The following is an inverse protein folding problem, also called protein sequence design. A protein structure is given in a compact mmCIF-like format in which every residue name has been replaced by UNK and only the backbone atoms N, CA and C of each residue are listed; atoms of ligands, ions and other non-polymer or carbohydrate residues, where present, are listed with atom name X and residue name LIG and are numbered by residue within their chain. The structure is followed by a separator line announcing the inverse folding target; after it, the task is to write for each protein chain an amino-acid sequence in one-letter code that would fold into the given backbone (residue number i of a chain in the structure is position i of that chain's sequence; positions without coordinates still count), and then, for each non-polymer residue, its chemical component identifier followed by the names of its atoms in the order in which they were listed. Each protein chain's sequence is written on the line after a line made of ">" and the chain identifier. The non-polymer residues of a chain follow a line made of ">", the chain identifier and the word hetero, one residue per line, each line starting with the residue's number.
data_IF_341494872181
#
_entry.id   IF_341494872181
#
_cell.length_a   1.000
_cell.length_b   1.000
_cell.length_c   1.000
_cell.angle_alpha   90.00
_cell.angle_beta   90.00
_cell.angle_gamma   90.00
#
_symmetry.space_group_name_H-M   'P 1'
#
loop_
_entity.id
_entity.type
_entity.pdbx_description
1 polymer ?
#
# COMPACT_ATOMS: atom_id res chain seq x y z
N UNK A 1 9.82 35.58 -12.05
CA UNK A 1 9.91 34.20 -12.50
C UNK A 1 11.33 33.62 -12.02
N UNK A 2 12.29 34.16 -10.95
CA UNK A 2 13.04 33.70 -10.48
C UNK A 2 13.29 32.08 -9.75
N UNK A 3 12.35 32.33 -8.81
CA UNK A 3 11.80 30.64 -8.20
C UNK A 3 11.77 29.94 -8.41
N UNK A 4 11.76 29.33 -9.85
CA UNK A 4 11.71 28.06 -10.65
C UNK A 4 13.45 27.54 -10.52
N UNK A 5 14.12 28.83 -11.33
CA UNK A 5 15.68 28.67 -11.37
C UNK A 5 15.96 28.42 -9.72
N UNK A 6 16.26 29.12 -9.18
CA UNK A 6 16.56 29.14 -7.88
C UNK A 6 16.12 27.87 -7.16
N UNK A 7 14.86 27.32 -7.14
CA UNK A 7 14.02 25.86 -6.72
C UNK A 7 15.30 24.84 -7.30
N UNK A 8 16.04 25.04 -8.05
CA UNK A 8 16.86 24.05 -8.57
C UNK A 8 16.42 22.22 -8.05
N UNK A 9 16.91 21.59 -7.70
CA UNK A 9 16.70 20.21 -7.57
C UNK A 9 14.96 19.89 -7.23
N UNK A 10 14.44 20.87 -5.78
CA UNK A 10 13.16 20.90 -5.15
C UNK A 10 12.44 20.93 -6.33
N UNK A 11 12.64 22.00 -7.46
CA UNK A 11 11.32 22.23 -8.09
C UNK A 11 12.08 21.29 -9.45
N UNK A 12 12.64 20.20 -9.91
CA UNK A 12 12.43 19.43 -10.56
C UNK A 12 11.73 18.24 -10.28
N UNK A 13 12.19 18.23 -9.09
CA UNK A 13 11.49 17.08 -8.21
C UNK A 13 9.65 17.47 -8.08
N UNK A 14 9.46 18.45 -7.79
CA UNK A 14 8.08 18.87 -7.75
C UNK A 14 6.92 19.07 -8.98
N UNK A 15 8.08 19.01 -10.04
CA UNK A 15 7.60 18.88 -11.45
C UNK A 15 7.06 17.62 -11.92
N UNK A 16 8.22 16.65 -12.43
CA UNK A 16 7.90 15.14 -12.05
C UNK A 16 6.84 14.89 -11.12
N UNK A 17 7.07 14.71 -10.15
CA UNK A 17 5.69 14.23 -8.97
C UNK A 17 4.43 15.10 -9.69
N UNK A 18 3.97 15.97 -9.55
CA UNK A 18 2.81 16.60 -10.63
C UNK A 18 2.38 16.05 -11.92
N UNK A 19 3.40 15.86 -12.36
CA UNK A 19 3.29 14.89 -13.87
C UNK A 19 2.67 13.19 -14.19
N UNK A 20 3.62 12.94 -12.92
CA UNK A 20 3.19 11.49 -12.69
C UNK A 20 1.50 11.24 -11.70
N UNK A 21 1.40 12.67 -11.03
CA UNK A 21 0.12 12.68 -10.62
C UNK A 21 -0.96 12.82 -11.51
N UNK A 22 -1.09 13.99 -12.14
CA UNK A 22 -1.92 14.18 -13.24
C UNK A 22 -1.86 12.97 -14.00
N UNK A 23 -1.34 11.94 -14.44
CA UNK A 23 -1.36 10.87 -15.79
C UNK A 23 -1.87 10.08 -14.73
N UNK A 24 -1.98 9.34 -13.15
CA UNK A 24 -2.85 8.69 -12.54
C UNK A 24 -4.56 8.92 -12.36
N UNK A 25 -4.98 7.31 -12.72
CA UNK A 25 -6.38 7.54 -12.73
C UNK A 25 -6.76 7.67 -11.41
N UNK A 26 -6.32 7.40 -10.39
CA UNK A 26 -6.35 7.75 -9.21
C UNK A 26 -6.57 9.17 -8.62
N UNK A 27 -5.90 10.17 -9.58
CA UNK A 27 -5.75 11.40 -9.36
C UNK A 27 -6.33 12.24 -10.01
N UNK A 28 -7.30 11.92 -11.35
CA UNK A 28 -7.94 12.32 -12.44
C UNK A 28 -9.17 13.06 -11.86
N UNK A 29 -9.78 12.95 -10.60
CA UNK A 29 -10.96 13.60 -9.85
C UNK A 29 -10.34 14.52 -8.92
N UNK A 30 -9.31 14.39 -8.71
CA UNK A 30 -8.66 15.45 -7.58
C UNK A 30 -8.89 17.37 -8.00
N UNK A 31 -8.64 18.04 -6.43
CA UNK A 31 -8.69 18.79 -7.27
C UNK A 31 -7.11 19.02 -7.43
N UNK A 32 -6.88 20.26 -8.21
CA UNK A 32 -5.52 21.25 -8.55
C UNK A 32 -4.46 21.55 -6.77
N UNK A 33 -5.51 21.92 -5.54
CA UNK A 33 -5.38 22.37 -4.36
C UNK A 33 -4.77 20.81 -3.65
N UNK A 34 -5.71 19.42 -3.70
CA UNK A 34 -5.26 18.20 -3.25
C UNK A 34 -3.60 18.01 -3.97
N UNK A 35 -4.15 17.90 -5.59
CA UNK A 35 -2.85 17.26 -5.94
C UNK A 35 -1.32 17.89 -5.80
N UNK A 36 -1.54 19.53 -5.75
CA UNK A 36 -0.39 20.23 -4.74
C UNK A 36 0.09 19.93 -3.51
N UNK A 37 -0.94 19.71 -2.76
CA UNK A 37 -0.63 19.23 -1.13
C UNK A 37 -0.08 18.03 -1.56
N UNK A 38 0.00 16.81 -2.12
CA UNK A 38 0.39 15.86 -2.46
C UNK A 38 2.33 16.07 -2.99
N UNK A 39 2.14 16.88 -3.82
CA UNK A 39 3.45 17.31 -4.64
C UNK A 39 4.15 18.01 -3.48
N UNK A 40 3.79 18.60 -2.63
CA UNK A 40 4.79 19.28 -1.64
C UNK A 40 5.09 18.68 -0.73
N UNK A 41 4.11 17.29 0.07
CA UNK A 41 4.35 16.50 0.97
C UNK A 41 5.52 15.86 0.43
N UNK A 42 5.49 15.27 -0.77
CA UNK A 42 6.25 14.09 -1.19
C UNK A 42 7.84 15.01 -1.68
N UNK A 43 7.84 15.91 -2.15
CA UNK A 43 8.86 16.85 -2.13
C UNK A 43 9.69 17.41 -0.62
N UNK A 44 9.17 17.64 0.06
CA UNK A 44 9.44 17.25 1.34
C UNK A 44 9.75 15.96 1.78
N UNK A 45 9.68 15.21 1.66
CA UNK A 45 10.16 13.81 1.86
C UNK A 45 11.24 13.55 1.48
N UNK A 46 10.96 13.51 0.31
CA UNK A 46 12.49 13.64 -0.79
C UNK A 46 13.49 14.32 -0.33
N UNK A 47 13.54 15.41 0.09
CA UNK A 47 14.38 16.19 0.37
C UNK A 47 14.88 15.70 1.94
N UNK A 48 14.07 15.57 3.06
CA UNK A 48 13.98 14.99 4.79
C UNK A 48 13.70 16.37 5.34
N UNK A 49 12.47 17.55 4.89
CA UNK A 49 11.68 18.06 5.24
C UNK A 49 10.62 17.83 5.86
N UNK A 50 10.23 16.32 6.36
CA UNK A 50 9.54 15.98 6.82
C UNK A 50 9.29 16.60 8.38
N UNK A 51 8.26 17.09 8.68
CA UNK A 51 8.45 17.80 10.19
C UNK A 51 8.01 15.95 10.86
N UNK A 52 9.38 16.40 12.17
CA UNK A 52 9.22 15.41 12.85
C UNK A 52 7.90 15.60 13.61
N UNK A 53 7.22 15.21 13.30
CA UNK A 53 5.77 14.86 14.13
C UNK A 53 6.53 15.03 15.79
N UNK A 54 6.37 15.88 16.35
CA UNK A 54 6.53 15.34 17.94
C UNK A 54 5.92 14.12 18.16
N UNK A 55 5.91 12.83 18.85
CA UNK A 55 5.39 11.74 18.89
C UNK A 55 4.50 12.07 19.73
N UNK A 56 3.99 12.87 20.18
CA UNK A 56 2.36 13.75 20.35
C UNK A 56 1.58 13.74 19.42
N UNK A 57 2.21 14.88 18.63
CA UNK A 57 1.62 15.14 17.19
C UNK A 57 1.13 13.72 16.24
N UNK A 58 1.97 12.55 16.05
CA UNK A 58 2.37 11.51 15.66
C UNK A 58 0.82 10.43 16.03
N UNK A 59 0.74 10.66 17.57
CA UNK A 59 -0.10 9.78 18.35
C UNK A 59 -1.96 10.50 18.32
N UNK A 60 -1.80 11.91 17.93
CA UNK A 60 -3.37 12.69 17.78
C UNK A 60 -3.78 11.94 16.41
N UNK A 61 -2.86 12.37 15.26
CA UNK A 61 -2.97 11.69 14.05
C UNK A 61 -3.51 10.24 13.70
N UNK A 62 -2.72 9.49 14.52
CA UNK A 62 -2.94 8.06 14.36
C UNK A 62 -4.82 7.80 15.17
N UNK A 63 -4.47 8.31 16.40
CA UNK A 63 -6.14 8.15 17.32
C UNK A 63 -7.10 9.20 15.98
N UNK A 64 -6.98 10.03 15.78
CA UNK A 64 -8.16 10.60 14.75
C UNK A 64 -8.32 9.50 13.54
N UNK A 65 -7.67 9.07 13.01
CA UNK A 65 -7.58 8.33 12.20
C UNK A 65 -8.25 7.37 12.09
N UNK A 66 -7.95 6.51 13.63
CA UNK A 66 -8.58 5.31 14.11
C UNK A 66 -10.08 5.66 14.75
N UNK A 67 -10.27 6.46 14.73
CA UNK A 67 -12.01 7.23 15.31
C UNK A 67 -13.26 7.49 13.85
N UNK A 68 -12.21 7.88 13.03
CA UNK A 68 -12.61 8.16 11.55
C UNK A 68 -12.83 6.61 11.51
N UNK A 69 -11.97 6.15 11.14
CA UNK A 69 -11.99 4.66 10.81
C UNK A 69 -13.03 3.71 11.65
N UNK A 70 -13.47 3.89 12.99
CA UNK A 70 -14.26 3.30 13.27
C UNK A 70 -15.98 4.01 13.53
N UNK A 71 -15.56 5.16 13.03
CA UNK A 71 -17.40 5.91 12.68
C UNK A 71 -17.97 5.05 11.08
N UNK A 72 -16.73 4.63 10.46
CA UNK A 72 -17.16 3.83 8.98
C UNK A 72 -17.42 2.76 9.14
N UNK A 73 -17.39 2.15 10.03
CA UNK A 73 -17.78 0.50 9.83
C UNK A 73 -19.30 0.60 10.60
N UNK A 74 -20.34 -0.19 9.40
CA UNK A 74 -21.11 -1.15 9.88
C UNK A 74 -21.08 -1.69 10.89
N UNK A 75 -22.20 -1.47 12.07
CA UNK A 75 -22.81 -1.77 13.36
C UNK A 75 -22.72 -3.65 13.08
N UNK A 76 -21.85 -4.01 12.77
CA UNK A 76 -22.45 -5.55 12.92
C UNK A 76 -21.19 -6.29 12.32
N UNK A 77 -20.62 -7.07 12.81
CA UNK A 77 -18.97 -7.92 12.37
C UNK A 77 -19.61 -9.34 11.22
N UNK A 78 -21.12 -9.52 11.28
CA UNK A 78 -21.31 -10.45 10.50
C UNK A 78 -21.45 -10.80 9.00
N UNK A 79 -21.15 -9.66 8.12
CA UNK A 79 -20.96 -10.19 6.68
C UNK A 79 -19.45 -10.28 6.64
N UNK A 80 -18.65 -9.90 7.35
CA UNK A 80 -17.23 -10.30 7.08
C UNK A 80 -17.39 -12.58 7.47
N UNK A 81 -18.19 -13.17 7.65
CA UNK A 81 -18.04 -14.48 7.37
C UNK A 81 -18.20 -15.07 6.06
N UNK A 82 -16.68 -15.25 5.85
CA UNK A 82 -16.64 -16.37 5.73
C UNK A 82 -16.19 -16.64 4.20
N UNK A 83 -15.20 -15.91 3.14
CA UNK A 83 -14.30 -16.21 2.13
C UNK A 83 -12.85 -15.66 2.08
N UNK A 84 -11.77 -16.27 2.37
CA UNK A 84 -10.59 -16.93 1.76
C UNK A 84 -9.55 -17.34 3.08
N UNK A 85 -9.94 -17.96 3.93
CA UNK A 85 -8.84 -18.76 4.79
C UNK A 85 -9.30 -20.09 5.14
N UNK A 86 -10.08 -20.61 4.25
CA UNK A 86 -9.75 -22.06 4.27
C UNK A 86 -9.31 -22.70 3.29
N UNK A 87 -8.61 -22.04 2.10
CA UNK A 87 -7.69 -22.95 1.18
C UNK A 87 -6.10 -22.81 1.59
N UNK A 88 -6.09 -21.98 2.39
CA UNK A 88 -4.39 -21.77 2.42
C UNK A 88 -3.48 -22.98 3.12
N UNK A 89 -4.52 -23.16 4.78
CA UNK A 89 -4.38 -24.36 5.39
C UNK A 89 -4.17 -25.78 5.01
N UNK A 90 -5.13 -25.92 4.21
CA UNK A 90 -5.44 -27.02 3.56
C UNK A 90 -3.79 -27.17 2.55
N UNK A 91 -3.90 -26.22 1.29
CA UNK A 91 -3.01 -26.37 0.65
C UNK A 91 -2.08 -26.44 1.25
N UNK A 92 -1.41 -25.99 2.48
CA UNK A 92 0.27 -26.43 2.69
C UNK A 92 -0.02 -27.95 3.66
N UNK A 93 -0.77 -27.90 4.27
CA UNK A 93 -0.96 -29.60 4.88
C UNK A 93 -0.96 -30.31 3.45
N UNK A 94 -1.68 -30.59 2.00
CA UNK A 94 -1.67 -30.83 1.10
C UNK A 94 -0.23 -31.12 0.53
N UNK A 95 0.43 -30.02 0.52
CA UNK A 95 2.34 -29.80 0.09
C UNK A 95 2.71 -30.67 1.58
N UNK A 96 2.72 -30.79 2.61
CA UNK A 96 3.40 -31.91 3.71
C UNK A 96 3.17 -33.16 3.56
N UNK A 97 2.14 -33.26 2.72
CA UNK A 97 1.55 -35.01 2.90
C UNK A 97 1.62 -35.29 1.56
N UNK A 98 2.09 -34.54 0.84
CA UNK A 98 2.50 -35.13 -0.74
C UNK A 98 3.31 -35.94 -1.38
N UNK A 99 3.45 -36.82 -1.95
CA UNK A 99 4.44 -37.42 -2.47
C UNK A 99 5.30 -36.64 -3.77
N UNK A 100 6.10 -37.00 -3.84
CA UNK A 100 7.38 -36.19 -5.34
C UNK A 100 6.30 -36.35 -6.34
N UNK A 101 5.90 -37.11 -6.74
CA UNK A 101 4.70 -37.07 -7.98
C UNK A 101 3.46 -36.65 -7.92
N UNK A 102 3.17 -36.15 -6.70
CA UNK A 102 1.83 -35.39 -6.35
C UNK A 102 2.19 -33.98 -6.11
N UNK A 103 3.61 -33.95 -5.74
CA UNK A 103 3.85 -32.54 -5.43
C UNK A 103 4.01 -31.86 -6.91
N UNK A 104 4.71 -32.78 -7.75
CA UNK A 104 5.04 -31.75 -9.67
C UNK A 104 3.73 -31.42 -9.43
N UNK A 105 2.52 -32.37 -9.95
CA UNK A 105 1.27 -32.37 -10.16
C UNK A 105 0.64 -30.69 -9.70
N UNK A 106 0.85 -30.73 -8.18
CA UNK A 106 0.05 -29.88 -7.49
C UNK A 106 0.72 -28.21 -7.97
N UNK A 107 2.61 -28.28 -8.06
CA UNK A 107 3.10 -27.31 -8.71
C UNK A 107 2.51 -26.46 -9.64
N UNK A 108 2.07 -27.84 -10.85
CA UNK A 108 1.97 -27.72 -12.12
C UNK A 108 0.41 -26.58 -12.68
N UNK A 109 -0.12 -26.99 -11.42
CA UNK A 109 -1.92 -26.59 -10.97
C UNK A 109 -2.03 -25.47 -10.60
N UNK A 110 -0.49 -24.75 -9.92
CA UNK A 110 -0.62 -23.46 -8.82
C UNK A 110 -0.24 -22.11 -10.14
N UNK A 111 -0.87 -21.27 -10.13
CA UNK A 111 -0.31 -20.09 -10.86
C UNK A 111 1.46 -19.92 -10.45
N UNK A 112 2.42 -19.20 -10.90
CA UNK A 112 3.45 -18.17 -10.17
C UNK A 112 3.19 -17.16 -9.20
N UNK A 113 2.18 -16.35 -9.07
CA UNK A 113 1.58 -16.13 -7.70
C UNK A 113 1.51 -16.38 -6.69
N UNK A 114 0.72 -18.01 -6.82
CA UNK A 114 0.25 -19.16 -5.77
C UNK A 114 1.62 -19.54 -5.22
N UNK A 115 2.24 -19.64 -6.21
CA UNK A 115 3.63 -20.52 -5.65
C UNK A 115 4.37 -19.42 -4.78
N UNK A 116 4.96 -17.98 -5.40
CA UNK A 116 5.12 -16.93 -4.61
C UNK A 116 4.82 -16.69 -3.00
N UNK A 117 3.43 -16.79 -3.07
CA UNK A 117 2.61 -16.88 -1.63
C UNK A 117 2.91 -18.12 -1.09
N UNK A 118 3.24 -19.21 -1.72
CA UNK A 118 3.41 -20.19 -0.64
C UNK A 118 4.70 -20.60 -0.02
N UNK A 119 5.80 -19.80 -1.18
CA UNK A 119 7.33 -19.40 -0.95
C UNK A 119 7.18 -18.74 0.67
N UNK A 120 6.82 -17.19 0.47
CA UNK A 120 6.65 -16.67 1.04
C UNK A 120 6.11 -16.64 2.44
N UNK A 121 4.96 -17.95 2.76
CA UNK A 121 4.02 -18.19 3.99
C UNK A 121 5.46 -19.40 4.11
N UNK A 122 6.07 -20.15 3.29
CA UNK A 122 7.03 -20.86 3.82
C UNK A 122 8.42 -20.42 4.41
N UNK A 123 8.63 -18.92 4.39
CA UNK A 123 9.38 -18.68 4.80
C UNK A 123 10.81 -18.39 4.17
N UNK A 124 10.62 -18.50 2.93
CA UNK A 124 11.74 -18.96 1.37
C UNK A 124 12.04 -17.63 0.93
#
# INVERSE_FOLDING_TARGET
>A
QSWMSEGGARWNAAQQIDDHLASSSEWANRSYAERFEEVSKRVRQAFGDDPKLSGQEALSAAQEASSKAKNALPASPSELGNTHRAGDSDLMNRVQSANHEELGKLFDSLSETQIEQLLYNAGF
#
